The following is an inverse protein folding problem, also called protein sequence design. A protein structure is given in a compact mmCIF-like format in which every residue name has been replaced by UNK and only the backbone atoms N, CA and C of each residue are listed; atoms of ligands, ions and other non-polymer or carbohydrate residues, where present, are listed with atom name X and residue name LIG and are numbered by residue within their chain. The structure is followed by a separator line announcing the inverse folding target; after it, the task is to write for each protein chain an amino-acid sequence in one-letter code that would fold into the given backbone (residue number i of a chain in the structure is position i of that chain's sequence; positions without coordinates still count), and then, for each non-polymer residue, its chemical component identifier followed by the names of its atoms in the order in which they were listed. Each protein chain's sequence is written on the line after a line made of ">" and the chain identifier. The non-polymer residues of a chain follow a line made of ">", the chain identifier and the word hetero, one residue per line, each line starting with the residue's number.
data_IF_048654127315
#
_entry.id   IF_048654127315
#
_cell.length_a   1.000
_cell.length_b   1.000
_cell.length_c   1.000
_cell.angle_alpha   90.00
_cell.angle_beta   90.00
_cell.angle_gamma   90.00
#
_symmetry.space_group_name_H-M   'P 1'
#
loop_
_entity.id
_entity.type
_entity.pdbx_description
1 polymer ?
#
# COMPACT_ATOMS: atom_id res chain seq x y z
N UNK A 1 4.72 9.88 -3.61
CA UNK A 1 5.06 10.81 -5.03
C UNK A 1 6.56 9.64 -5.59
N UNK A 2 7.14 9.55 -4.41
CA UNK A 2 8.60 8.71 -5.13
C UNK A 2 8.46 7.33 -6.27
N UNK A 3 7.42 6.47 -5.78
CA UNK A 3 7.15 5.54 -6.71
C UNK A 3 6.72 5.40 -8.21
N UNK A 4 5.30 7.08 -7.70
CA UNK A 4 5.10 7.42 -9.19
C UNK A 4 6.08 7.72 -10.07
N UNK A 5 6.92 8.70 -9.45
CA UNK A 5 8.50 9.03 -10.50
C UNK A 5 8.89 7.89 -10.78
N UNK A 6 9.52 6.71 -9.79
CA UNK A 6 10.05 6.09 -10.25
C UNK A 6 9.59 5.17 -11.56
N UNK A 7 7.91 4.70 -11.77
CA UNK A 7 7.87 4.09 -12.52
C UNK A 7 7.24 4.92 -14.01
N UNK A 8 7.27 6.26 -13.63
CA UNK A 8 7.54 6.61 -15.04
C UNK A 8 8.94 6.57 -15.60
N UNK A 9 10.08 6.54 -14.50
CA UNK A 9 11.59 6.64 -15.06
C UNK A 9 11.96 5.47 -15.72
N UNK A 10 10.75 4.27 -15.43
CA UNK A 10 11.43 2.49 -15.90
C UNK A 10 10.67 2.89 -16.94
N UNK A 11 9.34 3.79 -17.29
CA UNK A 11 8.71 3.21 -18.77
C UNK A 11 9.66 4.53 -20.07
N UNK A 12 9.98 5.34 -18.87
CA UNK A 12 10.91 5.84 -20.60
C UNK A 12 12.24 5.18 -20.47
N UNK A 13 12.96 5.14 -19.75
CA UNK A 13 14.44 4.77 -19.93
C UNK A 13 14.28 3.15 -20.96
N UNK A 14 12.83 1.89 -20.52
CA UNK A 14 13.11 1.30 -21.05
C UNK A 14 12.92 1.03 -22.72
N UNK A 15 12.51 2.63 -23.09
CA UNK A 15 12.41 3.22 -24.40
C UNK A 15 13.75 3.66 -25.22
N UNK A 16 14.97 3.05 -24.46
CA UNK A 16 16.52 3.62 -24.73
C UNK A 16 16.65 4.96 -24.48
N UNK A 17 15.59 5.61 -23.99
CA UNK A 17 16.14 7.26 -23.99
C UNK A 17 17.38 7.31 -22.89
N UNK A 18 18.07 8.68 -22.55
CA UNK A 18 19.35 8.76 -21.43
C UNK A 18 18.57 9.00 -20.73
N UNK A 19 19.06 8.70 -19.23
CA UNK A 19 18.62 9.18 -17.60
C UNK A 19 18.50 10.45 -17.95
N UNK A 20 19.69 11.34 -18.71
CA UNK A 20 19.49 12.70 -18.55
C UNK A 20 17.95 13.52 -19.39
N UNK A 21 17.28 12.93 -20.24
CA UNK A 21 16.54 13.15 -21.35
C UNK A 21 14.77 13.00 -20.08
N UNK A 22 15.29 11.31 -19.81
CA UNK A 22 14.15 10.92 -18.52
C UNK A 22 13.83 11.46 -17.38
N UNK A 23 14.77 12.16 -16.84
CA UNK A 23 15.01 13.32 -15.75
C UNK A 23 14.12 14.68 -16.38
N UNK A 24 14.81 14.87 -17.58
CA UNK A 24 14.03 16.26 -17.93
C UNK A 24 12.44 15.70 -18.13
N UNK A 25 12.50 14.89 -18.65
CA UNK A 25 10.43 15.17 -18.64
C UNK A 25 9.66 14.42 -17.63
N UNK A 26 10.69 13.63 -16.65
CA UNK A 26 9.76 13.84 -15.61
C UNK A 26 9.28 15.34 -15.07
N UNK A 27 10.65 16.69 -15.03
CA UNK A 27 10.75 17.91 -14.65
C UNK A 27 9.42 18.63 -15.24
N UNK A 28 9.72 18.12 -16.83
CA UNK A 28 8.35 18.93 -17.66
C UNK A 28 6.58 18.44 -17.48
N UNK A 29 6.73 17.43 -16.41
CA UNK A 29 5.42 16.72 -15.76
C UNK A 29 5.64 17.13 -14.41
N UNK A 30 6.30 17.87 -13.34
CA UNK A 30 6.48 17.80 -12.10
C UNK A 30 5.05 18.41 -11.63
N UNK A 31 4.02 19.28 -12.14
CA UNK A 31 2.77 19.27 -11.64
C UNK A 31 1.64 17.88 -11.81
N UNK A 32 2.64 16.75 -11.77
CA UNK A 32 1.62 15.52 -11.40
C UNK A 32 2.96 14.80 -10.64
N UNK A 33 4.15 15.06 -9.97
CA UNK A 33 5.05 14.16 -9.58
C UNK A 33 5.80 14.89 -8.46
N UNK A 34 5.15 16.33 -8.92
CA UNK A 34 5.16 17.40 -7.40
C UNK A 34 7.38 17.29 -6.99
N UNK A 35 7.13 17.33 -5.58
CA UNK A 35 8.59 18.23 -4.74
C UNK A 35 9.62 17.10 -5.78
N UNK A 36 9.07 15.87 -5.81
CA UNK A 36 10.53 15.03 -6.27
C UNK A 36 10.69 15.32 -7.67
N UNK A 37 9.82 15.32 -8.65
CA UNK A 37 10.32 15.70 -9.87
C UNK A 37 10.85 17.62 -10.01
N UNK A 38 10.75 18.01 -9.00
CA UNK A 38 11.29 19.25 -9.03
C UNK A 38 12.71 19.03 -8.25
N UNK A 39 13.10 18.21 -7.46
CA UNK A 39 14.46 18.56 -6.72
C UNK A 39 15.65 17.66 -7.74
N UNK A 40 14.74 16.67 -8.50
CA UNK A 40 15.39 16.15 -9.60
C UNK A 40 15.70 16.80 -10.96
N UNK A 41 14.30 17.42 -11.20
CA UNK A 41 14.69 18.90 -12.23
C UNK A 41 15.83 19.85 -11.56
N UNK A 42 16.52 19.91 -10.77
CA UNK A 42 17.57 20.76 -9.90
C UNK A 42 18.91 19.99 -10.57
N UNK A 43 18.99 18.83 -11.06
CA UNK A 43 20.13 18.51 -11.62
C UNK A 43 20.07 18.17 -12.84
N UNK A 44 18.91 18.19 -13.90
CA UNK A 44 18.82 18.42 -15.04
C UNK A 44 19.22 19.54 -15.32
N UNK A 45 18.88 20.76 -14.95
CA UNK A 45 18.95 22.34 -14.93
C UNK A 45 20.60 22.57 -14.84
N UNK A 46 21.36 22.05 -13.40
CA UNK A 46 22.43 22.20 -13.41
C UNK A 46 23.54 20.97 -14.02
N UNK A 47 23.23 19.98 -14.81
CA UNK A 47 23.79 19.66 -15.67
C UNK A 47 24.15 20.39 -17.22
N UNK A 48 22.54 20.88 -17.70
CA UNK A 48 22.51 21.81 -18.54
C UNK A 48 22.76 23.07 -18.46
N UNK A 49 23.32 23.84 -17.49
CA UNK A 49 23.54 25.41 -17.40
C UNK A 49 25.50 25.34 -17.14
N UNK A 50 25.55 24.31 -16.50
CA UNK A 50 27.28 24.02 -16.14
C UNK A 50 28.32 22.91 -16.77
N UNK A 51 27.10 22.41 -17.72
CA UNK A 51 27.64 21.09 -18.69
C UNK A 51 28.34 20.21 -17.74
N UNK A 52 28.04 19.83 -16.83
CA UNK A 52 28.11 18.50 -15.75
C UNK A 52 27.41 17.38 -15.84
N UNK A 53 28.21 16.41 -15.95
CA UNK A 53 27.83 14.95 -15.76
C UNK A 53 26.49 14.80 -15.12
N UNK A 54 25.42 14.40 -15.59
CA UNK A 54 24.26 14.39 -14.66
C UNK A 54 24.43 13.46 -13.47
N UNK A 55 25.38 12.65 -13.35
CA UNK A 55 25.79 12.11 -11.99
C UNK A 55 25.99 12.34 -10.97
N UNK A 56 27.20 13.35 -11.79
CA UNK A 56 27.60 14.85 -10.52
C UNK A 56 26.85 15.76 -10.30
N UNK A 57 25.84 16.22 -11.04
CA UNK A 57 24.71 17.04 -10.65
C UNK A 57 23.41 16.39 -10.07
N UNK A 58 23.36 14.86 -9.90
CA UNK A 58 22.42 13.99 -9.00
C UNK A 58 23.06 14.17 -7.74
N UNK A 59 24.26 13.78 -7.47
CA UNK A 59 25.29 13.78 -6.30
C UNK A 59 25.43 14.53 -5.37
N UNK A 60 25.43 16.29 -6.33
CA UNK A 60 24.62 17.40 -5.69
C UNK A 60 23.64 17.56 -4.83
N UNK A 61 22.40 16.90 -5.19
CA UNK A 61 21.03 16.80 -5.36
C UNK A 61 20.59 16.13 -3.84
N UNK A 62 21.52 14.84 -4.22
CA UNK A 62 21.23 14.00 -2.84
C UNK A 62 22.16 14.59 -1.84
N UNK A 63 23.31 15.87 -1.83
CA UNK A 63 23.68 16.30 -0.69
C UNK A 63 22.59 17.21 0.23
N UNK A 64 21.81 17.54 -1.19
CA UNK A 64 21.12 19.07 -0.54
C UNK A 64 19.80 18.99 -0.54
N UNK A 65 19.56 17.36 -0.76
CA UNK A 65 18.08 17.00 -0.13
C UNK A 65 17.41 16.94 0.83
N UNK A 66 16.14 17.83 1.56
CA UNK A 66 16.07 16.95 2.91
C UNK A 66 15.25 15.83 2.63
N UNK A 67 14.94 14.95 1.89
CA UNK A 67 14.32 13.77 1.86
C UNK A 67 15.30 12.56 2.57
N UNK A 68 15.08 12.35 3.37
CA UNK A 68 16.06 10.52 3.79
C UNK A 68 16.02 9.37 2.06
N UNK A 69 15.01 9.10 1.86
CA UNK A 69 14.22 8.57 0.63
C UNK A 69 14.62 8.75 -0.64
N UNK A 70 14.52 10.01 -0.96
CA UNK A 70 15.41 10.22 -2.28
C UNK A 70 16.70 10.31 -2.09
N UNK A 71 17.41 10.77 -1.18
CA UNK A 71 18.71 10.64 -1.08
C UNK A 71 19.11 9.28 -1.36
N UNK A 72 19.02 8.09 -0.53
CA UNK A 72 18.88 6.69 -0.80
C UNK A 72 18.83 6.45 -2.43
N UNK A 73 17.45 6.71 -2.60
CA UNK A 73 17.62 6.18 -4.20
C UNK A 73 18.09 7.51 -4.96
N UNK A 74 18.58 8.29 -5.08
CA UNK A 74 19.70 8.85 -5.72
C UNK A 74 20.70 8.23 -5.66
N UNK A 75 21.64 7.93 -4.90
CA UNK A 75 22.68 7.37 -4.43
C UNK A 75 22.69 6.07 -4.83
N UNK A 76 21.66 5.36 -4.75
CA UNK A 76 21.99 3.89 -5.59
C UNK A 76 21.76 4.01 -6.88
N UNK A 77 20.78 4.81 -7.74
CA UNK A 77 20.91 5.21 -9.14
C UNK A 77 22.29 5.37 -9.40
N UNK A 78 23.43 6.36 -8.94
CA UNK A 78 23.98 6.50 -9.09
C UNK A 78 25.33 5.29 -8.98
N UNK A 79 25.20 4.75 -7.76
CA UNK A 79 25.84 3.52 -8.41
C UNK A 79 25.49 2.51 -9.37
N UNK A 80 24.39 2.11 -9.45
CA UNK A 80 23.78 1.29 -10.32
C UNK A 80 24.47 1.59 -12.07
N UNK A 81 24.34 2.96 -12.21
CA UNK A 81 24.94 3.41 -13.24
C UNK A 81 26.41 3.14 -13.18
N UNK A 82 27.43 3.12 -12.11
CA UNK A 82 28.84 3.04 -12.44
C UNK A 82 28.91 1.34 -12.14
N UNK A 83 28.09 0.52 -12.30
CA UNK A 83 27.89 -0.65 -12.27
C UNK A 83 27.65 -1.28 -13.78
N UNK A 84 28.00 -2.63 -14.46
CA UNK A 84 27.99 -3.05 -15.28
C UNK A 84 26.32 -3.10 -15.89
N UNK A 85 25.27 -2.98 -15.05
CA UNK A 85 24.10 -3.42 -14.74
C UNK A 85 22.91 -2.31 -15.38
N UNK A 86 23.74 -1.36 -15.69
CA UNK A 86 22.86 -0.26 -16.33
C UNK A 86 21.70 0.35 -16.05
N UNK A 87 21.64 2.14 -15.80
CA UNK A 87 20.41 2.89 -15.17
C UNK A 87 18.99 1.99 -15.41
N UNK A 88 18.45 1.53 -16.55
CA UNK A 88 17.30 0.87 -16.96
C UNK A 88 17.01 -0.77 -16.27
N UNK A 89 18.13 -1.03 -15.66
CA UNK A 89 17.67 -2.60 -14.82
C UNK A 89 17.42 -2.26 -13.49
N UNK A 90 18.09 -1.23 -12.81
CA UNK A 90 18.03 -0.60 -11.65
C UNK A 90 16.82 0.09 -11.53
N UNK A 91 16.46 0.76 -12.68
CA UNK A 91 14.46 1.04 -12.43
C UNK A 91 13.76 -0.18 -12.58
N UNK A 92 13.69 -1.11 -13.23
CA UNK A 92 13.30 -1.92 -13.43
C UNK A 92 13.02 -2.74 -11.97
N UNK A 93 14.20 -3.23 -11.17
CA UNK A 93 14.37 -3.63 -9.43
C UNK A 93 13.59 -2.94 -8.64
N UNK A 94 13.68 -1.55 -8.91
CA UNK A 94 13.11 -0.32 -7.92
C UNK A 94 11.45 -0.50 -8.63
N UNK A 95 10.49 -0.51 -9.66
CA UNK A 95 9.46 -1.41 -9.85
C UNK A 95 8.96 -2.13 -9.51
N UNK A 96 9.82 -3.75 -9.75
CA UNK A 96 9.60 -4.58 -8.94
C UNK A 96 9.22 -4.75 -7.98
N UNK A 97 10.19 -3.54 -6.96
CA UNK A 97 10.16 -3.78 -5.70
C UNK A 97 9.20 -3.47 -4.58
N UNK A 98 8.63 -2.06 -5.38
CA UNK A 98 7.92 -0.85 -4.89
C UNK A 98 5.91 -1.40 -5.39
N UNK A 99 5.96 -2.54 -6.74
CA UNK A 99 5.07 -3.18 -6.78
C UNK A 99 4.75 -4.82 -5.93
N UNK A 100 5.96 -5.31 -5.32
CA UNK A 100 5.82 -6.19 -4.84
C UNK A 100 5.32 -5.71 -3.51
N UNK A 101 6.11 -4.79 -3.19
CA UNK A 101 5.20 -4.24 -1.46
C UNK A 101 3.89 -3.69 -1.43
N UNK A 102 3.61 -3.16 -2.69
CA UNK A 102 2.11 -2.85 -3.01
C UNK A 102 1.30 -4.43 -3.08
N UNK A 103 1.55 -4.86 -3.28
CA UNK A 103 0.96 -6.22 -3.22
C UNK A 103 0.74 -6.91 -1.87
N UNK A 104 1.99 -7.16 -1.35
CA UNK A 104 1.97 -8.05 -0.36
C UNK A 104 1.15 -6.74 0.69
N UNK A 105 0.89 -5.74 1.25
CA UNK A 105 -0.22 -4.65 1.65
C UNK A 105 -1.16 -5.14 1.44
N UNK A 106 -1.93 -5.26 -0.05
CA UNK A 106 -2.97 -5.68 -0.27
C UNK A 106 -3.37 -7.19 0.30
N UNK A 107 -2.80 -8.04 -0.08
CA UNK A 107 -2.52 -9.74 0.30
C UNK A 107 -2.80 -9.54 1.50
N UNK A 108 -2.09 -8.98 2.43
CA UNK A 108 -2.29 -8.70 3.94
C UNK A 108 -3.81 -8.05 4.46
N UNK A 109 -3.91 -6.96 3.82
CA UNK A 109 -5.60 -6.89 3.74
C UNK A 109 -6.99 -8.01 3.30
N UNK A 110 -6.88 -8.44 2.36
CA UNK A 110 -7.51 -9.62 1.88
C UNK A 110 -7.28 -10.68 2.75
N UNK A 111 -6.09 -11.53 3.11
CA UNK A 111 -5.64 -12.37 4.29
C UNK A 111 -6.54 -11.55 5.80
N UNK A 112 -6.58 -10.49 6.26
CA UNK A 112 -7.32 -10.26 7.57
C UNK A 112 -8.51 -9.69 7.50
N UNK A 113 -9.09 -9.74 6.40
CA UNK A 113 -10.53 -9.62 6.15
C UNK A 113 -11.22 -11.24 5.83
N UNK A 114 -10.65 -11.62 5.20
CA UNK A 114 -10.69 -13.02 5.11
C UNK A 114 -10.82 -14.01 6.61
N UNK A 115 -9.86 -13.54 7.81
CA UNK A 115 -9.99 -14.08 9.29
C UNK A 115 -11.37 -13.65 9.88
N UNK A 116 -11.81 -12.23 9.44
CA UNK A 116 -13.21 -11.96 10.41
C UNK A 116 -13.91 -12.33 9.40
N UNK A 117 -14.29 -12.67 8.06
CA UNK A 117 -14.88 -13.53 7.77
C UNK A 117 -15.68 -14.70 8.20
N UNK A 118 -14.31 -15.54 8.44
CA UNK A 118 -13.92 -17.13 9.21
C UNK A 118 -15.24 -16.60 10.14
N UNK A 119 -14.33 -15.71 11.44
CA UNK A 119 -15.33 -15.44 12.54
C UNK A 119 -16.29 -15.18 12.54
N UNK A 120 -17.05 -14.54 11.93
CA UNK A 120 -18.33 -13.67 11.88
C UNK A 120 -19.34 -15.44 11.47
N UNK A 121 -18.80 -16.35 10.41
CA UNK A 121 -19.32 -17.25 10.33
C UNK A 121 -19.69 -18.49 11.08
N UNK A 122 -18.55 -18.65 11.54
CA UNK A 122 -18.45 -19.32 12.72
C UNK A 122 -19.28 -18.67 13.95
N UNK A 123 -19.11 -17.51 14.33
CA UNK A 123 -20.19 -16.88 15.27
C UNK A 123 -21.72 -17.12 14.79
N UNK A 124 -21.88 -16.40 14.65
CA UNK A 124 -23.37 -16.79 13.43
C UNK A 124 -23.59 -17.91 12.96
N UNK A 125 -23.23 -18.90 12.80
CA UNK A 125 -23.99 -20.25 12.38
C UNK A 125 -23.19 -21.13 13.26
N UNK A 126 -22.46 -21.01 14.00
CA UNK A 126 -22.49 -22.30 14.68
C UNK A 126 -23.23 -22.66 16.68
N UNK A 127 -22.70 -20.81 16.46
CA UNK A 127 -23.44 -20.88 18.08
C UNK A 127 -25.14 -20.92 18.32
N UNK A 128 -25.76 -20.33 17.09
CA UNK A 128 -27.35 -20.74 16.96
C UNK A 128 -27.61 -21.84 16.86
N UNK A 129 -26.92 -22.70 16.41
CA UNK A 129 -27.13 -24.41 15.78
C UNK A 129 -27.14 -24.78 17.36
N UNK A 130 -25.93 -24.14 17.61
CA UNK A 130 -25.81 -25.49 19.16
C UNK A 130 -26.78 -25.06 20.20
N UNK A 131 -27.08 -23.87 20.05
CA UNK A 131 -28.23 -23.04 21.03
C UNK A 131 -29.95 -24.03 20.63
N UNK A 132 -29.84 -24.16 19.60
CA UNK A 132 -30.97 -25.02 19.30
C UNK A 132 -30.88 -26.04 19.31
N UNK A 133 -29.97 -27.07 19.09
CA UNK A 133 -29.61 -28.49 19.21
C UNK A 133 -29.94 -28.33 20.86
N UNK A 134 -29.28 -28.43 21.74
CA UNK A 134 -29.60 -27.90 23.36
C UNK A 134 -30.95 -27.43 24.01
N UNK A 135 -31.15 -26.73 23.29
CA UNK A 135 -32.50 -25.89 23.75
C UNK A 135 -33.85 -27.28 23.50
N UNK A 136 -33.54 -27.89 22.17
CA UNK A 136 -34.92 -28.74 21.27
C UNK A 136 -34.46 -29.72 22.33
N UNK A 137 -33.25 -30.14 23.31
CA UNK A 137 -33.17 -31.54 24.07
C UNK A 137 -33.56 -31.17 24.92
N UNK A 138 -33.39 -30.14 25.79
CA UNK A 138 -34.20 -29.56 27.50
C UNK A 138 -35.21 -28.90 26.98
N UNK A 139 -35.71 -28.56 26.11
CA UNK A 139 -36.93 -28.33 26.21
C UNK A 139 -38.35 -29.43 26.18
N UNK A 140 -38.04 -30.37 25.57
CA UNK A 140 -38.73 -31.44 25.97
C UNK A 140 -38.91 -32.00 27.56
N UNK A 141 -37.77 -31.17 28.42
CA UNK A 141 -37.60 -31.57 29.93
C UNK A 141 -38.68 -30.65 30.07
N UNK A 142 -38.47 -29.04 29.89
CA UNK A 142 -38.48 -27.51 31.00
C UNK A 142 -39.07 -26.81 29.58
N UNK A 143 -40.42 -26.73 29.54
CA UNK A 143 -40.76 -25.66 28.19
C UNK A 143 -40.44 -23.93 28.49
N UNK A 144 -39.69 -23.33 29.79
CA UNK A 144 -38.93 -22.68 29.95
C UNK A 144 -38.08 -22.57 29.59
N UNK A 145 -37.30 -23.56 28.94
CA UNK A 145 -35.59 -23.08 28.12
C UNK A 145 -35.79 -23.10 27.20
N UNK A 146 -36.74 -23.24 26.47
CA UNK A 146 -37.14 -22.81 24.83
C UNK A 146 -37.54 -21.48 24.77
N UNK A 147 -38.29 -20.98 25.55
CA UNK A 147 -38.36 -19.53 25.48
C UNK A 147 -37.27 -18.33 26.01
N UNK A 148 -35.82 -19.06 26.88
CA UNK A 148 -34.64 -18.70 26.96
C UNK A 148 -34.18 -18.67 26.01
N UNK A 149 -33.93 -19.75 25.58
CA UNK A 149 -33.40 -19.85 23.95
C UNK A 149 -33.22 -18.93 23.12
N UNK A 150 -34.91 -18.69 22.81
CA UNK A 150 -35.51 -17.70 21.69
C UNK A 150 -34.88 -16.43 21.99
N UNK A 151 -35.59 -15.78 23.21
CA UNK A 151 -34.66 -14.60 23.24
C UNK A 151 -33.70 -14.51 23.55
N UNK A 152 -32.39 -15.33 23.69
CA UNK A 152 -30.99 -15.24 23.49
C UNK A 152 -30.55 -15.50 22.11
N UNK A 153 -31.17 -15.58 21.58
CA UNK A 153 -30.87 -16.03 19.55
C UNK A 153 -31.56 -14.85 19.14
N UNK A 154 -32.57 -13.94 19.56
CA UNK A 154 -32.86 -12.60 18.99
C UNK A 154 -32.35 -11.87 19.22
N UNK A 155 -31.53 -11.64 20.58
CA UNK A 155 -30.95 -10.33 21.32
C UNK A 155 -28.98 -10.67 20.98
N UNK A 156 -28.64 -12.13 20.90
CA UNK A 156 -27.32 -11.73 21.03
C UNK A 156 -26.94 -11.92 19.42
N UNK A 157 -27.71 -12.29 18.05
CA UNK A 157 -27.12 -12.29 16.68
C UNK A 157 -27.30 -10.97 16.53
N UNK A 158 -28.18 -10.16 16.36
CA UNK A 158 -28.17 -8.64 15.65
C UNK A 158 -27.17 -7.88 16.98
N UNK A 159 -26.81 -8.27 18.17
CA UNK A 159 -25.70 -7.76 18.85
C UNK A 159 -24.32 -8.02 18.57
N UNK A 160 -24.01 -9.30 17.93
CA UNK A 160 -23.00 -9.40 17.75
C UNK A 160 -22.68 -9.47 15.98
N UNK A 161 -23.59 -9.10 15.76
CA UNK A 161 -23.00 -8.46 13.91
C UNK A 161 -23.19 -6.87 14.56
N UNK A 162 -23.69 -6.30 15.54
CA UNK A 162 -23.30 -4.34 15.11
C UNK A 162 -21.68 -4.56 16.05
N UNK A 163 -21.69 -5.14 17.05
CA UNK A 163 -20.31 -5.10 17.34
C UNK A 163 -19.35 -5.68 16.42
N UNK A 164 -19.54 -6.38 15.49
CA UNK A 164 -18.36 -6.89 14.48
C UNK A 164 -18.08 -5.41 13.40
N UNK A 165 -19.69 -4.89 13.06
CA UNK A 165 -19.17 -3.63 12.45
C UNK A 165 -19.04 -2.58 13.10
N UNK A 166 -19.24 -2.29 14.14
CA UNK A 166 -18.40 -1.44 14.97
C UNK A 166 -16.56 -1.59 14.90
N UNK A 167 -16.52 -2.80 15.31
CA UNK A 167 -15.21 -3.33 15.49
C UNK A 167 -14.48 -3.00 14.01
N UNK A 168 -14.96 -3.35 12.79
CA UNK A 168 -14.65 -3.25 11.53
C UNK A 168 -14.26 -1.66 11.21
N UNK A 169 -15.15 -1.06 11.54
CA UNK A 169 -15.14 0.34 11.71
C UNK A 169 -13.73 0.98 12.18
N UNK A 170 -13.65 0.28 13.61
CA UNK A 170 -12.43 1.05 14.66
C UNK A 170 -10.97 0.66 13.76
N UNK A 171 -11.03 -0.97 13.36
CA UNK A 171 -9.72 -0.79 12.91
C UNK A 171 -9.49 -0.83 11.80
N UNK A 172 -10.66 -0.26 10.77
CA UNK A 172 -10.10 -0.21 9.40
C UNK A 172 -10.88 1.89 8.87
N UNK A 173 -10.13 2.77 9.50
CA UNK A 173 -10.83 4.05 8.99
C UNK A 173 -10.50 3.94 7.90
N UNK A 174 -11.40 4.10 7.39
CA UNK A 174 -11.63 4.31 5.36
C UNK A 174 -11.16 5.60 5.29
N UNK A 175 -10.74 6.63 6.20
CA UNK A 175 -10.12 7.77 6.12
C UNK A 175 -8.78 7.88 5.50
N UNK A 176 -8.33 6.91 5.53
CA UNK A 176 -6.42 6.46 4.97
C UNK A 176 -6.66 6.35 3.76
N UNK A 177 -7.84 5.89 3.13
CA UNK A 177 -7.12 5.32 1.59
C UNK A 177 -7.98 6.45 0.52
N UNK A 178 -8.63 7.84 1.43
CA UNK A 178 -8.93 8.67 0.44
C UNK A 178 -7.97 10.03 0.72
N UNK A 179 -6.75 9.86 0.93
CA UNK A 179 -5.50 10.87 1.43
C UNK A 179 -4.35 10.07 0.74
N UNK A 180 -4.27 9.59 -0.20
CA UNK A 180 -3.58 8.79 -1.42
C UNK A 180 -3.85 9.17 -2.36
N UNK A 181 -4.37 9.99 -2.92
CA UNK A 181 -4.91 10.48 -4.27
C UNK A 181 -4.22 12.02 -4.29
#
# INVERSE_FOLDING_TARGET
>A
NLHHACTFLYGVTKSGVSLKEALRSLYEHRHIYGAVAEELGIAVKRSEYFGESIYRSLAYVAKTTCSPKLRDFIQEMISSAEETIGVGEFFRRKFDEYFASAEETQRGMVHTLGMFGEIVVTLCALTPSIILALGASLGAIEPSVLAWCNTYLFIAIPLSGVALLAYARLAYPFEKVAKVE
#
